data_IF_598029589885
#
_entry.id   IF_598029589885
#
_cell.length_a   1.000
_cell.length_b   1.000
_cell.length_c   1.000
_cell.angle_alpha   90.00
_cell.angle_beta   90.00
_cell.angle_gamma   90.00
#
_symmetry.space_group_name_H-M   'P 1'
#
loop_
_entity.id
_entity.type
_entity.pdbx_description
1 polymer ?
#
# COMPACT_ATOMS: atom_id res chain seq x y z
N UNK A 1 6.15 32.68 -4.78
CA UNK A 1 6.51 32.87 -3.87
C UNK A 1 6.55 30.98 -3.52
N UNK A 2 7.88 30.26 -3.73
CA UNK A 2 8.30 28.85 -3.33
C UNK A 2 7.75 28.52 -2.28
N UNK A 3 6.56 27.55 -1.94
CA UNK A 3 6.03 27.10 -0.86
C UNK A 3 7.73 25.87 -0.96
N UNK A 4 8.41 26.12 0.14
CA UNK A 4 9.32 25.01 0.34
C UNK A 4 8.52 23.84 1.34
N UNK A 5 7.88 22.98 0.17
CA UNK A 5 7.19 22.10 1.24
C UNK A 5 7.52 21.04 1.67
N UNK A 6 7.47 21.02 2.76
CA UNK A 6 8.07 19.96 3.91
C UNK A 6 7.95 18.82 3.38
N UNK A 7 8.75 17.73 2.96
CA UNK A 7 8.44 16.61 2.37
C UNK A 7 8.67 15.50 3.47
N UNK A 8 7.13 14.88 3.67
CA UNK A 8 7.31 13.20 4.71
C UNK A 8 7.40 11.96 4.13
N UNK A 9 7.85 11.50 4.67
CA UNK A 9 7.65 10.24 3.54
C UNK A 9 6.77 8.90 2.81
N UNK A 10 5.51 9.51 3.24
CA UNK A 10 4.48 9.41 2.38
C UNK A 10 4.05 10.51 1.56
N UNK A 11 4.75 11.74 1.47
CA UNK A 11 4.99 11.79 0.32
C UNK A 11 5.33 11.81 -1.07
N UNK A 12 6.69 11.38 -0.29
CA UNK A 12 8.14 10.73 -1.00
C UNK A 12 7.62 9.33 -2.18
N UNK A 13 6.99 8.78 -1.14
CA UNK A 13 6.49 7.26 -1.90
C UNK A 13 5.43 7.56 -2.69
N UNK A 14 4.55 8.33 -2.31
CA UNK A 14 3.51 8.53 -3.67
C UNK A 14 4.16 9.08 -4.62
N UNK A 15 4.75 10.01 -4.54
CA UNK A 15 5.70 10.64 -5.41
C UNK A 15 6.55 9.80 -6.48
N UNK A 16 7.18 9.15 -5.49
CA UNK A 16 7.68 7.51 -6.05
C UNK A 16 6.96 6.70 -7.35
N UNK A 17 5.56 6.34 -6.36
CA UNK A 17 4.19 5.69 -7.03
C UNK A 17 3.99 6.57 -8.51
N UNK A 18 3.66 7.72 -8.49
CA UNK A 18 3.39 8.54 -9.77
C UNK A 18 4.46 8.68 -11.07
N UNK A 19 6.27 8.44 -10.40
CA UNK A 19 6.69 8.07 -11.61
C UNK A 19 6.72 6.58 -11.63
N UNK A 20 6.74 6.51 -11.64
CA UNK A 20 6.68 4.37 -11.67
C UNK A 20 5.52 4.34 -12.50
N UNK A 21 3.89 4.49 -12.38
CA UNK A 21 2.65 4.63 -12.71
C UNK A 21 3.07 5.46 -14.18
N UNK A 22 3.46 6.10 -14.41
CA UNK A 22 3.84 6.84 -16.00
C UNK A 22 5.21 5.91 -17.09
N UNK A 23 5.81 4.68 -16.36
CA UNK A 23 6.81 4.00 -16.94
C UNK A 23 5.48 2.94 -17.97
N UNK A 24 6.38 2.67 -18.73
CA UNK A 24 5.66 2.01 -19.96
C UNK A 24 5.72 0.51 -20.02
N UNK A 25 7.02 0.43 -19.36
CA UNK A 25 7.52 -1.42 -18.51
C UNK A 25 8.34 -0.98 -17.39
N UNK A 26 8.08 -1.45 -15.83
CA UNK A 26 9.04 -2.08 -15.11
C UNK A 26 9.71 -2.93 -15.17
N UNK A 27 11.27 -2.28 -15.25
CA UNK A 27 12.50 -2.84 -15.72
C UNK A 27 13.48 -3.17 -14.25
N UNK A 28 13.32 -2.67 -13.64
CA UNK A 28 14.39 -2.86 -12.28
C UNK A 28 13.31 -3.39 -10.84
N UNK A 29 14.12 -3.70 -9.88
CA UNK A 29 13.58 -4.57 -8.96
C UNK A 29 13.11 -3.22 -7.80
N UNK A 30 13.47 -2.15 -7.77
CA UNK A 30 13.21 -0.73 -7.28
C UNK A 30 11.59 -0.33 -7.68
N UNK A 31 11.73 -0.14 -8.47
CA UNK A 31 10.31 0.30 -9.15
C UNK A 31 9.40 -0.55 -8.69
N UNK A 32 9.66 -2.06 -9.18
CA UNK A 32 8.83 -3.38 -8.65
C UNK A 32 8.59 -3.37 -7.45
N UNK A 33 9.62 -2.84 -6.38
CA UNK A 33 8.98 -2.74 -4.99
C UNK A 33 7.88 -1.66 -4.78
N UNK A 34 8.23 -0.89 -5.35
CA UNK A 34 7.14 0.58 -5.25
C UNK A 34 6.21 -0.03 -5.99
N UNK A 35 5.83 -0.79 -6.77
CA UNK A 35 4.62 -1.18 -7.07
C UNK A 35 4.01 -1.75 -6.62
N UNK A 36 4.57 -2.55 -5.80
CA UNK A 36 4.20 -3.78 -4.82
C UNK A 36 3.80 -3.58 -3.43
N UNK A 37 4.63 -2.43 -2.81
CA UNK A 37 4.01 -1.23 -1.84
C UNK A 37 2.64 -0.84 -2.15
N UNK A 38 2.50 -0.28 -3.72
CA UNK A 38 1.14 0.48 -3.76
C UNK A 38 0.49 -0.31 -4.11
N UNK A 39 0.13 -1.35 -4.13
CA UNK A 39 -0.64 -2.35 -4.80
C UNK A 39 -1.02 -2.89 -3.34
N UNK A 40 -0.15 -3.39 -2.37
CA UNK A 40 -0.64 -3.88 -1.41
C UNK A 40 -1.33 -2.67 -0.62
N UNK A 41 -1.04 -0.80 -0.59
CA UNK A 41 -1.67 0.57 0.36
C UNK A 41 -2.96 -0.03 -0.31
N UNK A 42 -3.28 0.19 -1.69
CA UNK A 42 -4.49 0.06 -2.35
C UNK A 42 -5.15 -1.06 -1.97
N UNK A 43 -4.67 -2.44 -1.62
CA UNK A 43 -5.37 -3.37 -1.86
C UNK A 43 -5.92 -3.28 -0.36
N UNK A 44 -5.35 -2.29 0.82
CA UNK A 44 -5.74 -2.97 2.14
C UNK A 44 -6.60 -1.51 2.32
N UNK A 45 -6.69 0.01 1.33
CA UNK A 45 -6.96 0.94 1.87
C UNK A 45 -8.92 0.80 2.02
N UNK A 46 -9.66 1.37 2.54
CA UNK A 46 -10.86 1.89 2.14
C UNK A 46 -11.20 2.29 1.45
N UNK A 47 -10.32 3.48 0.95
CA UNK A 47 -10.83 3.93 -0.32
C UNK A 47 -10.39 3.06 -1.89
N UNK A 48 -9.73 2.16 -1.52
CA UNK A 48 -10.09 1.08 -2.83
C UNK A 48 -10.31 0.01 -2.74
N UNK A 49 -10.55 -0.92 -1.51
CA UNK A 49 -10.89 -2.10 -1.60
C UNK A 49 -11.85 -1.80 -0.07
N UNK A 50 -13.12 -1.53 0.04
CA UNK A 50 -14.16 -1.09 1.01
C UNK A 50 -13.75 -2.91 2.04
N UNK A 51 -14.10 -3.28 1.02
CA UNK A 51 -14.74 -4.95 1.30
C UNK A 51 -13.62 -5.56 2.33
N UNK A 52 -12.34 -5.49 1.91
CA UNK A 52 -11.06 -6.07 2.31
C UNK A 52 -10.37 -5.27 3.20
N UNK A 53 -10.76 -3.76 3.41
CA UNK A 53 -11.27 -2.86 4.65
C UNK A 53 -12.09 -3.62 5.86
N UNK A 54 -13.30 -3.61 5.52
CA UNK A 54 -13.91 -4.38 6.65
C UNK A 54 -14.08 -5.55 6.97
N UNK A 55 -13.41 -6.54 6.36
CA UNK A 55 -12.97 -7.78 6.76
C UNK A 55 -11.79 -7.96 7.76
N UNK A 56 -10.86 -6.81 7.08
CA UNK A 56 -9.28 -6.51 8.21
C UNK A 56 -10.15 -6.14 9.63
N UNK A 57 -10.99 -5.10 9.51
CA UNK A 57 -10.91 -3.98 11.01
C UNK A 57 -12.14 -3.97 11.56
N UNK A 58 -13.79 -5.02 11.17
CA UNK A 58 -14.65 -4.99 11.57
C UNK A 58 -14.93 -6.60 11.97
N UNK A 59 -14.03 -7.58 11.31
CA UNK A 59 -14.27 -8.73 11.37
C UNK A 59 -15.81 -9.68 10.58
N UNK A 60 -15.75 -8.48 9.42
CA UNK A 60 -16.89 -8.67 9.00
C UNK A 60 -16.80 -9.76 8.01
N UNK A 61 -18.40 -10.12 7.83
CA UNK A 61 -18.61 -11.56 6.66
C UNK A 61 -17.90 -11.99 5.77
N UNK A 62 -17.37 -12.80 5.25
CA UNK A 62 -16.43 -12.86 4.34
C UNK A 62 -16.70 -13.01 2.87
N UNK A 63 -17.34 -11.86 2.24
CA UNK A 63 -17.60 -11.96 0.96
C UNK A 63 -16.17 -12.05 -0.05
N UNK A 64 -15.72 -13.81 0.04
CA UNK A 64 -14.31 -14.06 -0.14
C UNK A 64 -14.65 -13.74 -2.47
N UNK A 65 -15.09 -13.79 -2.43
CA UNK A 65 -15.22 -13.31 -4.04
C UNK A 65 -15.17 -11.72 -4.42
N UNK A 66 -15.76 -11.20 -3.93
CA UNK A 66 -15.16 -10.02 -4.10
C UNK A 66 -14.07 -8.63 -2.86
N UNK A 67 -13.90 -9.93 -2.08
CA UNK A 67 -12.72 -9.49 -1.37
C UNK A 67 -11.26 -9.54 -2.55
N UNK A 68 -11.46 -11.11 -3.18
CA UNK A 68 -10.55 -11.34 -4.10
C UNK A 68 -10.89 -10.26 -4.94
N UNK A 69 -12.35 -9.56 -6.44
CA UNK A 69 -12.36 -9.04 -6.69
C UNK A 69 -11.57 -7.67 -6.73
N UNK A 70 -11.97 -6.88 -5.58
CA UNK A 70 -11.15 -5.80 -5.05
C UNK A 70 -9.87 -5.98 -4.75
N UNK A 71 -9.12 -7.08 -4.27
CA UNK A 71 -7.63 -6.57 -4.47
C UNK A 71 -6.90 -6.92 -5.75
N UNK A 72 -7.62 -7.72 -6.33
CA UNK A 72 -7.11 -7.93 -7.90
C UNK A 72 -7.16 -6.47 -8.52
N UNK A 73 -8.42 -5.85 -8.45
CA UNK A 73 -8.79 -4.29 -8.81
C UNK A 73 -7.21 -3.11 -8.47
N UNK A 74 -6.89 -3.32 -7.28
CA UNK A 74 -6.04 -2.17 -6.43
C UNK A 74 -4.65 -2.72 -7.22
N UNK A 75 -4.49 -4.31 -7.20
CA UNK A 75 -3.04 -5.04 -8.02
C UNK A 75 -2.69 -3.95 -9.11
N UNK A 76 -3.83 -4.31 -9.87
CA UNK A 76 -3.85 -4.30 -11.41
C UNK A 76 -3.89 -2.64 -11.62
N UNK A 77 -4.55 -1.40 -11.03
CA UNK A 77 -5.34 -0.57 -11.29
C UNK A 77 -5.36 0.92 -10.33
N UNK A 78 -5.65 0.32 -9.11
CA UNK A 78 -5.76 0.82 -8.11
C UNK A 78 -4.36 1.89 -7.62
N UNK A 79 -2.87 0.98 -7.35
CA UNK A 79 -1.86 1.34 -6.82
C UNK A 79 -1.38 2.55 -7.49
N UNK A 80 -1.51 3.26 -8.68
CA UNK A 80 -1.23 4.08 -9.72
C UNK A 80 -1.98 5.43 -9.02
N UNK A 81 -3.23 5.44 -7.92
CA UNK A 81 -3.75 6.17 -7.74
C UNK A 81 -3.74 6.28 -5.96
N UNK A 82 -2.99 5.93 -5.13
CA UNK A 82 -2.95 5.99 -4.02
C UNK A 82 -2.39 7.45 -3.41
N UNK A 83 -2.83 7.83 -2.25
CA UNK A 83 -2.88 8.80 -1.78
C UNK A 83 -1.97 8.93 -0.57
N UNK A 84 -1.91 10.20 0.23
CA UNK A 84 -0.68 9.98 1.43
C UNK A 84 -1.99 9.32 2.69
N UNK A 85 -3.03 9.84 2.53
CA UNK A 85 -4.33 9.10 3.46
C UNK A 85 -4.15 7.53 3.77
N UNK A 86 -3.76 7.00 2.55
CA UNK A 86 -4.03 5.75 2.25
C UNK A 86 -2.93 4.85 2.60
N UNK A 87 -1.52 5.74 2.37
CA UNK A 87 -0.70 5.20 2.98
C UNK A 87 -0.79 5.14 4.49
N UNK A 88 -0.90 6.39 4.76
CA UNK A 88 -1.37 7.03 6.62
C UNK A 88 -2.14 5.91 7.43
N UNK A 89 -3.59 5.62 6.25
CA UNK A 89 -4.53 4.43 7.33
C UNK A 89 -3.80 3.08 7.02
N UNK A 90 -3.05 2.44 6.09
CA UNK A 90 -2.72 1.74 5.99
C UNK A 90 -1.14 1.10 7.10
N UNK A 91 -0.11 2.38 6.98
CA UNK A 91 0.74 2.16 8.08
C UNK A 91 0.03 1.90 9.78
N UNK A 92 -0.64 3.14 9.87
CA UNK A 92 -1.24 3.16 11.55
C UNK A 92 -2.31 1.88 11.64
N UNK A 93 -3.22 1.21 10.57
CA UNK A 93 -3.55 0.22 10.75
C UNK A 93 -3.38 -1.23 11.78
N UNK A 94 -4.30 -1.07 12.89
CA UNK A 94 -4.20 -2.49 13.52
C UNK A 94 -4.83 -3.22 13.06
N UNK A 95 -3.96 -4.17 11.76
CA UNK A 95 -4.83 -5.63 11.37
C UNK A 95 -4.44 -6.85 11.99
N UNK A 96 -5.54 -7.53 12.31
CA UNK A 96 -5.61 -9.11 12.89
C UNK A 96 -4.16 -9.97 11.94
N UNK A 97 -3.61 -10.39 12.72
CA UNK A 97 -2.61 -11.34 11.74
C UNK A 97 -3.24 -12.55 11.00
N UNK A 98 -3.91 -13.19 11.82
CA UNK A 98 -4.74 -14.67 10.97
C UNK A 98 -5.53 -13.77 10.19
N UNK A 99 -6.40 -12.98 10.40
CA UNK A 99 -6.92 -11.98 9.32
C UNK A 99 -6.25 -11.56 8.04
N UNK A 100 -4.94 -11.72 8.35
CA UNK A 100 -4.35 -10.92 7.28
C UNK A 100 -3.70 -11.78 6.26
N UNK A 101 -3.64 -13.16 7.12
CA UNK A 101 -2.82 -14.65 6.52
C UNK A 101 -3.73 -14.99 5.80
N UNK A 102 -5.37 -14.86 5.79
CA UNK A 102 -6.69 -15.35 5.35
C UNK A 102 -6.57 -14.40 4.41
N UNK A 103 -6.56 -13.39 4.16
CA UNK A 103 -6.79 -12.45 3.06
C UNK A 103 -5.67 -12.48 1.89
N UNK A 104 -4.43 -13.08 2.23
CA UNK A 104 -3.46 -13.49 1.56
C UNK A 104 -3.35 -14.71 1.15
N UNK A 105 -3.98 -15.53 1.89
CA UNK A 105 -4.27 -16.71 0.92
C UNK A 105 -5.14 -16.67 -0.12
N UNK A 106 -6.26 -15.92 0.24
CA UNK A 106 -7.39 -15.95 -0.88
C UNK A 106 -7.11 -14.87 -2.24
N UNK A 107 -6.09 -13.61 -2.00
CA UNK A 107 -6.36 -12.40 -2.46
C UNK A 107 -4.79 -12.79 -3.45
N UNK A 108 -3.90 -13.42 -3.30
CA UNK A 108 -2.21 -13.55 -3.36
C UNK A 108 -2.02 -15.03 -3.68
N UNK A 109 -1.87 -14.67 -4.82
CA UNK A 109 -0.85 -16.11 -5.88
C UNK A 109 -0.12 -16.97 -4.27
N UNK A 110 0.17 -17.81 -4.37
CA UNK A 110 0.44 -19.04 -3.11
C UNK A 110 2.49 -19.01 -3.05
N UNK A 111 3.09 -18.59 -4.31
CA UNK A 111 4.23 -18.13 -3.67
C UNK A 111 4.99 -17.01 -3.59
N UNK A 112 3.97 -15.58 -3.67
CA UNK A 112 3.94 -14.11 -3.50
C UNK A 112 3.19 -14.25 -1.92
N UNK A 113 2.58 -14.59 -1.48
CA UNK A 113 2.41 -14.77 0.11
C UNK A 113 3.19 -13.92 1.12
N UNK A 114 4.30 -15.15 1.14
CA UNK A 114 5.86 -14.36 2.28
C UNK A 114 5.76 -13.32 2.00
N UNK A 115 6.55 -13.25 0.46
CA UNK A 115 6.43 -11.71 -0.43
C UNK A 115 6.08 -10.37 0.12
N UNK A 116 4.18 -10.85 0.19
CA UNK A 116 3.75 -9.45 0.56
C UNK A 116 3.28 -9.72 1.94
N UNK A 117 3.50 -10.85 2.62
CA UNK A 117 3.46 -10.62 4.02
C UNK A 117 4.41 -9.88 4.83
N UNK A 118 5.71 -9.85 4.24
CA UNK A 118 7.06 -9.35 4.64
C UNK A 118 6.86 -8.31 4.39
N UNK A 119 6.94 -7.75 3.30
CA UNK A 119 6.84 -6.09 2.28
C UNK A 119 5.54 -5.68 3.40
N UNK A 120 4.39 -5.95 4.28
CA UNK A 120 3.35 -4.98 5.14
C UNK A 120 4.45 -5.30 6.06
N UNK A 121 4.85 -6.13 7.10
CA UNK A 121 5.90 -5.16 8.26
C UNK A 121 6.82 -4.64 7.58
N UNK A 122 7.88 -4.79 6.85
CA UNK A 122 8.61 -4.03 5.84
C UNK A 122 8.40 -2.42 6.15
N UNK A 123 7.52 -2.56 5.34
CA UNK A 123 6.58 -1.00 4.78
C UNK A 123 6.00 -0.17 5.68
N UNK A 124 5.46 -0.94 6.98
CA UNK A 124 4.54 -0.35 8.31
C UNK A 124 5.73 0.41 9.14
N UNK A 125 7.21 -0.70 9.37
CA UNK A 125 8.07 -0.49 10.31
C UNK A 125 9.25 1.26 9.51
N UNK A 126 9.37 1.14 8.27
CA UNK A 126 10.19 2.14 7.67
C UNK A 126 8.98 3.61 7.50
N UNK A 127 7.83 3.26 7.30
CA UNK A 127 6.61 4.51 7.67
C UNK A 127 6.18 4.89 8.59
N UNK A 128 6.72 4.33 9.89
CA UNK A 128 6.30 4.41 11.33
C UNK A 128 6.16 6.04 11.97
N UNK A 129 7.06 6.63 10.98
CA UNK A 129 7.52 8.86 11.57
C UNK A 129 7.07 8.61 9.90
N UNK A 130 6.36 8.49 9.49
CA UNK A 130 6.01 8.72 7.42
C UNK A 130 5.49 10.21 7.77
N UNK A 131 4.60 10.64 8.42
CA UNK A 131 3.94 11.96 8.68
C UNK A 131 5.40 13.21 9.10
N UNK A 132 6.31 12.93 9.75
CA UNK A 132 7.52 13.87 10.28
C UNK A 132 7.76 14.28 9.19
N UNK A 133 8.14 16.16 9.36
CA UNK A 133 8.68 16.68 8.20
C UNK A 133 10.23 16.17 7.69
N UNK A 134 10.65 15.86 6.64
CA UNK A 134 12.10 15.18 6.29
C UNK A 134 13.09 16.81 5.67
N UNK A 135 13.69 17.49 6.88
CA UNK A 135 14.55 19.06 6.47
C UNK A 135 15.04 18.65 5.10
N UNK A 136 15.31 19.33 4.26
CA UNK A 136 16.02 19.28 3.15
C UNK A 136 16.96 20.57 3.68
N UNK A 137 18.33 19.65 4.03
CA UNK A 137 19.79 20.27 3.98
C UNK A 137 19.83 20.90 2.68
N UNK A 138 19.71 22.29 2.82
CA UNK A 138 20.04 23.14 1.46
C UNK A 138 21.86 23.00 1.30
N UNK A 139 22.14 22.25 0.15
CA UNK A 139 23.34 22.07 -0.58
C UNK A 139 23.27 23.95 -1.12
#
# INVERSE_FOLDING_TARGET
MSSRGITNKYELLVNDVRKVSKKREIENEEDKKIKDMAALIASLSSSHSWKTYKYLHDGGELDKDAIIMEANTAFSEGWKNITEADVEEVVNSNMDDYLVSMWLFYAVEKDKRDYFKNLLQEMKKELADGIEPIEKKEE
#
